data_IF_634638360494
#
_entry.id   IF_634638360494
#
_cell.length_a   1.000
_cell.length_b   1.000
_cell.length_c   1.000
_cell.angle_alpha   90.00
_cell.angle_beta   90.00
_cell.angle_gamma   90.00
#
_symmetry.space_group_name_H-M   'P 1'
#
loop_
_entity.id
_entity.type
_entity.pdbx_description
1 polymer ?
#
# COMPACT_ATOMS: atom_id res chain seq x y z
N UNK A 1 10.02 -1.10 -9.46
CA UNK A 1 9.30 0.28 -9.70
C UNK A 1 8.20 0.32 -9.26
N UNK A 2 7.23 1.33 -8.88
CA UNK A 2 6.25 1.52 -8.47
C UNK A 2 5.68 2.51 -9.65
N UNK A 3 3.88 2.48 -9.70
CA UNK A 3 2.72 2.93 -10.26
C UNK A 3 2.30 4.41 -9.72
N UNK A 4 1.90 5.08 -10.51
CA UNK A 4 1.25 6.17 -10.13
C UNK A 4 -0.25 6.18 -9.07
N UNK A 5 -0.75 4.85 -9.87
CA UNK A 5 -2.06 4.72 -8.98
C UNK A 5 -1.52 4.12 -8.03
N UNK A 6 -0.68 3.43 -7.37
CA UNK A 6 0.33 2.97 -6.21
C UNK A 6 0.08 3.91 -5.38
N UNK A 7 0.85 5.00 -5.69
CA UNK A 7 1.58 6.38 -5.07
C UNK A 7 0.34 6.90 -4.30
N UNK A 8 -1.15 7.10 -5.53
CA UNK A 8 -2.18 7.33 -5.08
C UNK A 8 -3.40 6.85 -4.38
N UNK A 9 -3.29 5.38 -4.27
CA UNK A 9 -3.37 4.73 -2.97
C UNK A 9 -2.98 4.64 -1.89
N UNK A 10 -1.58 4.27 -1.71
CA UNK A 10 -1.04 4.62 -1.06
C UNK A 10 -1.35 6.20 -0.22
N UNK A 11 -1.64 6.94 -0.51
CA UNK A 11 -1.81 8.33 0.11
C UNK A 11 -3.19 8.48 0.92
N UNK A 12 -4.28 7.47 -0.23
CA UNK A 12 -5.65 7.53 0.35
C UNK A 12 -5.75 6.80 1.49
N UNK A 13 -4.89 5.77 1.74
CA UNK A 13 -4.74 4.62 2.86
C UNK A 13 -4.12 5.50 4.16
N UNK A 14 -3.28 6.31 4.16
CA UNK A 14 -2.43 7.24 4.65
C UNK A 14 -3.07 8.22 5.41
N UNK A 15 -4.41 8.89 4.47
CA UNK A 15 -5.15 9.67 4.40
C UNK A 15 -4.25 11.26 4.54
N UNK A 16 -3.41 10.94 3.41
CA UNK A 16 -2.22 12.08 3.55
C UNK A 16 -2.50 12.85 2.03
N UNK A 17 -2.08 14.07 2.09
CA UNK A 17 -2.22 14.75 0.81
C UNK A 17 -1.08 15.00 -0.45
N UNK A 18 -0.72 15.34 -1.13
CA UNK A 18 0.47 15.66 -1.96
C UNK A 18 1.65 16.32 -1.31
N UNK A 19 1.11 17.53 -0.59
CA UNK A 19 2.08 17.86 -0.07
C UNK A 19 3.00 17.31 1.35
N UNK A 20 2.42 16.73 1.99
CA UNK A 20 2.37 16.03 3.11
C UNK A 20 3.21 14.61 2.56
N UNK A 21 3.21 14.03 1.67
CA UNK A 21 4.02 12.90 0.91
C UNK A 21 5.20 13.33 0.72
N UNK A 22 5.50 15.01 -0.18
CA UNK A 22 6.71 15.24 -0.59
C UNK A 22 7.41 15.99 0.98
N UNK A 23 6.66 16.33 1.92
CA UNK A 23 7.78 16.04 3.06
C UNK A 23 8.32 15.00 3.31
N UNK A 24 7.19 13.94 3.72
CA UNK A 24 7.86 12.48 3.91
C UNK A 24 8.87 12.54 3.27
N UNK A 25 8.99 12.24 1.66
CA UNK A 25 9.66 11.48 1.07
C UNK A 25 10.93 12.96 1.13
N UNK A 26 11.07 13.85 1.02
CA UNK A 26 12.18 15.16 1.55
C UNK A 26 12.15 15.77 -0.16
N UNK A 27 11.20 15.54 -0.60
CA UNK A 27 11.11 15.80 -2.03
C UNK A 27 10.20 17.23 -2.40
N UNK A 28 10.07 17.99 -3.68
CA UNK A 28 9.23 18.83 -3.85
C UNK A 28 7.99 18.77 -4.64
N UNK A 29 6.93 19.60 -4.38
CA UNK A 29 5.17 19.03 -4.09
C UNK A 29 5.64 18.86 -6.13
N UNK A 30 5.88 19.77 -6.77
CA UNK A 30 5.92 19.35 -8.15
C UNK A 30 6.81 18.01 -8.96
N UNK A 31 7.21 17.50 -7.73
CA UNK A 31 8.08 16.34 -8.12
C UNK A 31 7.01 14.81 -7.44
N UNK A 32 6.30 15.46 -6.66
CA UNK A 32 5.24 14.71 -6.53
C UNK A 32 4.19 14.89 -7.44
N UNK A 33 4.10 15.75 -7.75
CA UNK A 33 2.78 16.19 -8.85
C UNK A 33 2.98 15.20 -10.32
N UNK A 34 4.27 15.31 -10.41
CA UNK A 34 4.74 14.78 -12.01
C UNK A 34 4.57 13.40 -11.62
N UNK A 35 5.06 12.58 -10.85
CA UNK A 35 5.18 11.42 -10.56
C UNK A 35 3.64 10.95 -10.51
N UNK A 36 2.66 11.64 -9.70
CA UNK A 36 1.47 10.62 -9.88
C UNK A 36 0.52 10.81 -11.36
N UNK A 37 1.15 11.89 -11.78
CA UNK A 37 0.45 12.42 -12.98
C UNK A 37 1.10 11.18 -14.61
N UNK A 38 2.23 10.62 -14.14
CA UNK A 38 2.57 9.57 -14.63
C UNK A 38 1.53 8.41 -15.27
N UNK A 39 1.29 8.40 -16.96
CA UNK A 39 0.92 7.06 -17.46
C UNK A 39 1.60 5.81 -16.61
N UNK A 40 1.08 5.01 -15.50
CA UNK A 40 1.49 3.91 -15.09
C UNK A 40 2.68 3.90 -14.65
N UNK A 41 3.86 3.28 -14.92
CA UNK A 41 5.19 3.14 -13.78
C UNK A 41 5.72 4.79 -13.98
N UNK A 42 5.99 5.32 -12.99
CA UNK A 42 6.26 6.63 -12.60
C UNK A 42 8.42 6.07 -13.07
N UNK A 43 8.77 7.19 -14.44
CA UNK A 43 9.68 7.27 -14.64
C UNK A 43 10.47 8.29 -14.19
N UNK A 44 11.48 8.08 -13.59
CA UNK A 44 12.46 9.03 -12.87
C UNK A 44 13.86 8.76 -12.48
N UNK A 45 14.15 10.18 -11.56
CA UNK A 45 15.35 9.17 -10.62
C UNK A 45 15.38 8.46 -9.75
N UNK A 46 16.07 6.66 -9.79
CA UNK A 46 15.87 6.08 -9.03
C UNK A 46 16.59 6.84 -7.38
N UNK A 47 16.86 7.86 -7.20
CA UNK A 47 16.66 8.26 -5.86
C UNK A 47 15.93 8.48 -5.30
N UNK A 48 14.62 9.83 -6.33
CA UNK A 48 13.52 9.98 -5.59
C UNK A 48 12.75 8.70 -5.99
N UNK A 49 12.45 7.87 -6.66
CA UNK A 49 11.78 6.30 -6.22
C UNK A 49 11.83 5.86 -5.04
N UNK A 50 13.10 6.04 -4.43
CA UNK A 50 13.63 5.18 -3.27
C UNK A 50 13.21 6.03 -2.00
N UNK A 51 13.42 7.64 -2.38
CA UNK A 51 13.07 8.16 -1.45
C UNK A 51 11.35 8.26 -1.45
N UNK A 52 10.65 7.81 -2.40
CA UNK A 52 9.31 7.88 -2.14
C UNK A 52 8.65 6.65 -1.31
N UNK A 53 9.18 5.88 -2.16
CA UNK A 53 9.00 4.00 -1.56
C UNK A 53 9.34 4.48 0.05
N UNK A 54 10.43 4.62 0.91
CA UNK A 54 11.13 4.26 1.70
C UNK A 54 10.04 5.09 2.67
N UNK A 55 9.32 6.39 2.21
CA UNK A 55 8.37 7.44 2.74
C UNK A 55 7.35 6.37 3.34
N UNK A 56 7.18 6.00 2.10
CA UNK A 56 5.58 5.18 2.24
C UNK A 56 5.80 3.61 3.27
N UNK A 57 6.77 2.99 2.94
CA UNK A 57 6.86 2.29 4.03
C UNK A 57 6.96 2.52 5.57
N UNK A 58 7.95 3.64 5.69
CA UNK A 58 7.91 4.11 7.08
C UNK A 58 6.77 4.44 7.57
N UNK A 59 6.02 4.89 6.75
CA UNK A 59 4.63 5.86 6.96
C UNK A 59 3.38 4.77 7.20
N UNK A 60 3.91 3.24 7.16
CA UNK A 60 2.87 2.15 7.13
C UNK A 60 2.34 1.56 6.02
N UNK A 61 3.18 1.77 4.73
CA UNK A 61 2.42 0.78 3.74
C UNK A 61 3.23 0.25 3.13
N UNK A 62 2.93 -1.39 2.53
CA UNK A 62 3.47 -2.32 1.73
C UNK A 62 2.72 -2.29 0.35
N UNK A 63 4.32 -1.72 -0.13
CA UNK A 63 4.14 -1.86 -1.95
C UNK A 63 4.00 -3.10 -2.56
N UNK A 64 3.00 -4.02 -3.03
CA UNK A 64 2.72 -5.28 -3.31
C UNK A 64 3.68 -5.66 -5.26
N UNK A 65 4.30 -6.16 -5.35
CA UNK A 65 4.73 -6.13 -6.96
C UNK A 65 3.45 -7.01 -7.23
N UNK A 66 3.88 -7.59 -9.19
CA UNK A 66 2.75 -7.70 -9.52
C UNK A 66 2.79 -9.17 -9.34
N UNK A 67 3.64 -10.49 -8.64
CA UNK A 67 3.78 -11.65 -7.96
C UNK A 67 3.90 -11.70 -7.10
N UNK A 68 3.65 -10.84 -6.36
CA UNK A 68 3.92 -10.75 -4.66
C UNK A 68 2.32 -11.63 -3.91
N UNK A 69 2.99 -12.61 -2.93
CA UNK A 69 2.04 -13.38 -2.41
C UNK A 69 0.75 -12.75 -2.11
N UNK A 70 -0.61 -12.34 -2.73
CA UNK A 70 -1.77 -11.85 -2.44
C UNK A 70 -2.70 -12.63 -3.35
N UNK A 71 -4.03 -12.65 -2.02
CA UNK A 71 -5.19 -13.95 -2.83
C UNK A 71 -5.94 -13.27 -4.29
N UNK A 72 -5.03 -12.23 -4.85
CA UNK A 72 -5.15 -11.30 -6.05
C UNK A 72 -3.85 -11.42 -6.96
N UNK A 73 -3.92 -11.52 -8.15
CA UNK A 73 -2.61 -11.00 -8.75
C UNK A 73 -2.68 -10.11 -9.35
N UNK A 74 -1.20 -9.16 -9.41
CA UNK A 74 -0.85 -7.44 -9.83
C UNK A 74 -0.55 -6.65 -8.65
N UNK A 75 -0.16 -5.40 -9.10
CA UNK A 75 0.55 -4.45 -8.31
C UNK A 75 -0.60 -3.83 -7.17
N UNK A 76 -0.38 -4.47 -5.67
CA UNK A 76 -1.36 -3.48 -4.64
C UNK A 76 -0.33 -2.48 -4.03
N UNK A 77 -1.17 -2.37 -2.97
CA UNK A 77 -0.79 -1.20 -1.48
C UNK A 77 -1.94 -2.50 -0.48
N UNK A 78 -1.18 -2.13 0.30
CA UNK A 78 -1.61 -2.87 1.48
C UNK A 78 -0.78 -1.76 2.74
N UNK A 79 -1.97 -1.32 3.62
CA UNK A 79 -1.86 -0.84 5.06
C UNK A 79 -1.34 -1.69 5.75
N UNK A 80 -0.43 -1.74 6.40
CA UNK A 80 0.45 -2.32 7.78
C UNK A 80 -0.51 -2.39 8.81
N UNK A 81 -0.87 -3.59 9.63
CA UNK A 81 -1.75 -3.44 10.98
C UNK A 81 -0.28 -2.93 11.72
N UNK A 82 0.51 -2.78 11.70
CA UNK A 82 1.58 -1.95 12.71
C UNK A 82 2.72 -1.19 11.97
N UNK A 83 3.11 -0.10 12.32
CA UNK A 83 4.21 0.66 11.52
C UNK A 83 5.11 -0.13 11.05
N UNK A 84 5.44 -0.55 12.57
CA UNK A 84 6.87 -1.78 12.24
C UNK A 84 6.88 -3.07 11.16
N UNK A 85 5.64 -3.44 11.13
CA UNK A 85 5.05 -4.77 10.32
C UNK A 85 5.10 -5.64 10.69
N UNK A 86 4.41 -5.75 11.72
CA UNK A 86 4.58 -7.27 12.76
C UNK A 86 3.05 -7.33 12.15
N UNK A 87 2.53 -8.56 12.38
CA UNK A 87 1.37 -9.08 12.72
C UNK A 87 0.78 -8.73 13.93
N UNK A 88 -0.02 -7.62 14.16
CA UNK A 88 -0.49 -8.22 15.37
C UNK A 88 -1.29 -9.32 15.22
N UNK A 89 -1.18 -10.43 16.28
CA UNK A 89 -1.90 -11.83 16.28
C UNK A 89 -2.54 -11.72 15.66
N UNK A 90 -3.02 -12.75 14.77
CA UNK A 90 -4.70 -12.99 13.95
C UNK A 90 -6.02 -12.62 14.87
N UNK A 91 -6.18 -11.35 14.49
CA UNK A 91 -7.58 -10.63 15.32
C UNK A 91 -8.48 -11.74 14.04
N UNK A 92 -9.47 -12.34 14.79
CA UNK A 92 -10.24 -13.13 13.78
C UNK A 92 -11.32 -11.88 13.29
N UNK A 93 -11.16 -11.87 12.03
CA UNK A 93 -11.96 -10.96 11.44
C UNK A 93 -13.19 -11.25 11.62
N UNK A 94 -14.23 -10.41 12.07
CA UNK A 94 -15.83 -10.43 12.76
C UNK A 94 -16.38 -10.56 11.62
N UNK A 95 -15.95 -10.16 10.34
CA UNK A 95 -16.53 -10.47 9.07
C UNK A 95 -16.44 -11.55 8.02
N UNK A 96 -15.54 -12.29 8.34
CA UNK A 96 -14.92 -13.64 7.59
C UNK A 96 -15.23 -15.27 8.52
N UNK A 97 -15.34 -14.83 9.66
CA UNK A 97 -15.80 -16.19 10.58
C UNK A 97 -17.07 -16.71 10.90
N UNK A 98 -18.34 -16.07 10.06
CA UNK A 98 -19.50 -16.56 9.77
C UNK A 98 -20.06 -17.57 8.73
N UNK A 99 -18.95 -18.29 8.69
CA UNK A 99 -19.54 -19.51 8.12
C UNK A 99 -18.55 -20.95 8.37
N UNK A 100 -19.25 -21.55 9.13
CA UNK A 100 -19.10 -23.15 9.18
C UNK A 100 -19.92 -23.64 10.83
N UNK A 101 -20.83 -23.51 11.60
CA UNK A 101 -21.42 -23.73 12.53
C UNK A 101 -23.04 -24.34 12.43
N UNK A 102 -23.03 -25.04 11.47
CA UNK A 102 -24.27 -25.90 11.18
C UNK A 102 -24.61 -26.65 9.89
N UNK A 103 -23.86 -27.61 10.00
CA UNK A 103 -23.96 -28.51 8.71
C UNK A 103 -23.81 -30.13 9.52
N UNK A 104 -24.20 -30.64 10.57
CA UNK A 104 -24.60 -31.98 10.22
C UNK A 104 -25.86 -32.10 9.87
N UNK A 105 -25.37 -33.00 8.33
CA UNK A 105 -26.49 -33.35 7.62
C UNK A 105 -27.48 -34.77 8.20
N UNK A 106 -28.55 -35.14 7.74
CA UNK A 106 -29.39 -36.14 8.37
C UNK A 106 -29.01 -37.33 8.56
N UNK A 107 -28.87 -38.44 9.21
CA UNK A 107 -28.72 -39.58 9.30
C UNK A 107 -28.20 -40.94 7.97
#
# INVERSE_FOLDING_TARGET
MITSQQMRAARALLGIDQRQLAQLAQLSLPTIQRMEASEGQVRGVVDTLVKVIGALESAGIELLGENAPSSGVGRGVRLRETKSGRSAGTVPSLLYDQEEAGATPPQ
#
